data_IF_892030332361
#
_entry.id   IF_892030332361
#
_cell.length_a   1.000
_cell.length_b   1.000
_cell.length_c   1.000
_cell.angle_alpha   90.00
_cell.angle_beta   90.00
_cell.angle_gamma   90.00
#
_symmetry.space_group_name_H-M   'P 1'
#
loop_
_entity.id
_entity.type
_entity.pdbx_description
1 polymer ?
#
# COMPACT_ATOMS: atom_id res chain seq x y z
N UNK A 1 -15.61 -27.71 -17.38
CA UNK A 1 -15.52 -27.46 -15.91
C UNK A 1 -17.29 -26.73 -15.82
N UNK A 2 -17.36 -27.47 -14.53
CA UNK A 2 -18.65 -27.23 -13.44
C UNK A 2 -18.44 -26.02 -12.75
N UNK A 3 -19.58 -25.62 -12.47
CA UNK A 3 -19.36 -24.76 -11.68
C UNK A 3 -18.63 -24.05 -10.08
N UNK A 4 -19.33 -25.64 -9.51
CA UNK A 4 -18.15 -25.84 -8.23
C UNK A 4 -16.33 -25.72 -8.33
N UNK A 5 -16.30 -26.34 -9.30
CA UNK A 5 -14.50 -26.07 -10.02
C UNK A 5 -14.14 -24.66 -10.11
N UNK A 6 -15.02 -23.97 -11.13
CA UNK A 6 -14.98 -22.49 -11.35
C UNK A 6 -14.91 -21.66 -9.68
N UNK A 7 -15.45 -22.26 -8.45
CA UNK A 7 -15.80 -21.50 -7.57
C UNK A 7 -14.17 -21.64 -6.53
N UNK A 8 -13.75 -22.90 -6.79
CA UNK A 8 -12.44 -23.47 -5.75
C UNK A 8 -11.25 -22.43 -6.81
N UNK A 9 -11.26 -22.40 -8.08
CA UNK A 9 -9.65 -22.10 -8.78
C UNK A 9 -9.88 -20.63 -8.99
N UNK A 10 -10.63 -20.16 -9.03
CA UNK A 10 -11.67 -18.65 -9.00
C UNK A 10 -10.71 -17.71 -8.33
N UNK A 11 -9.45 -17.11 -8.69
CA UNK A 11 -8.56 -16.48 -7.63
C UNK A 11 -8.50 -14.66 -8.02
N UNK A 12 -7.68 -14.85 -9.55
CA UNK A 12 -8.12 -13.55 -10.01
C UNK A 12 -8.61 -14.12 -11.58
N UNK A 13 -8.66 -12.64 -12.00
CA UNK A 13 -9.21 -12.55 -13.57
C UNK A 13 -8.07 -12.92 -14.45
N UNK A 14 -8.33 -13.10 -15.55
CA UNK A 14 -9.16 -14.07 -16.03
C UNK A 14 -9.03 -15.40 -15.27
N UNK A 15 -9.92 -16.51 -15.34
CA UNK A 15 -10.36 -17.31 -14.11
C UNK A 15 -8.90 -18.44 -14.75
N UNK A 16 -8.74 -18.82 -16.25
CA UNK A 16 -7.59 -19.80 -16.45
C UNK A 16 -6.01 -19.11 -16.85
N UNK A 17 -6.19 -18.18 -16.31
CA UNK A 17 -4.85 -17.01 -16.24
C UNK A 17 -4.74 -15.77 -15.96
N UNK A 18 -4.79 -16.25 -14.73
CA UNK A 18 -4.99 -15.47 -13.41
C UNK A 18 -3.74 -13.92 -13.59
N UNK A 19 -4.57 -13.16 -13.61
CA UNK A 19 -3.15 -11.69 -13.75
C UNK A 19 -2.53 -11.67 -13.14
N UNK A 20 -2.41 -12.39 -11.50
CA UNK A 20 -1.60 -12.10 -10.22
C UNK A 20 -1.64 -13.73 -10.02
N UNK A 21 -0.27 -14.35 -9.42
CA UNK A 21 -0.47 -15.81 -8.66
C UNK A 21 -0.97 -15.64 -7.30
N UNK A 22 -1.30 -16.57 -7.03
CA UNK A 22 -1.63 -16.27 -5.38
C UNK A 22 -0.32 -16.46 -4.34
N UNK A 23 -0.28 -15.88 -3.16
CA UNK A 23 0.71 -15.99 -2.42
C UNK A 23 1.18 -17.54 -1.84
N UNK A 24 2.29 -17.26 -0.83
CA UNK A 24 2.78 -15.62 -0.56
C UNK A 24 3.96 -14.97 -1.64
N UNK A 25 3.69 -13.51 -1.88
CA UNK A 25 4.63 -12.81 -2.47
C UNK A 25 5.77 -12.66 -1.35
N UNK A 26 6.87 -12.78 -1.69
CA UNK A 26 8.26 -12.67 -1.40
C UNK A 26 9.05 -11.80 -2.04
N UNK A 27 8.98 -10.56 -1.36
CA UNK A 27 10.24 -9.56 -1.88
C UNK A 27 11.68 -9.78 -0.80
N UNK A 28 12.65 -9.84 -2.18
CA UNK A 28 13.91 -9.99 -1.38
C UNK A 28 14.89 -8.55 -1.80
N UNK A 29 15.48 -8.21 -0.68
CA UNK A 29 16.61 -6.51 -0.95
C UNK A 29 15.42 -5.82 -1.57
N UNK A 30 14.27 -5.72 -1.24
CA UNK A 30 13.81 -4.28 -1.44
C UNK A 30 14.38 -3.18 -0.66
N UNK A 31 14.91 -2.48 -1.31
CA UNK A 31 15.81 -1.41 -1.17
C UNK A 31 14.53 -0.12 -0.79
N UNK A 32 14.68 0.68 0.23
CA UNK A 32 13.42 2.01 -0.02
C UNK A 32 14.30 3.23 0.53
N UNK A 33 13.72 4.21 0.17
CA UNK A 33 14.39 5.76 0.69
C UNK A 33 12.81 6.21 0.86
N UNK A 34 13.35 7.20 2.04
CA UNK A 34 12.09 7.27 2.40
C UNK A 34 12.26 9.50 2.65
N UNK A 35 11.69 10.28 2.16
CA UNK A 35 11.84 11.62 2.49
C UNK A 35 10.48 12.31 3.31
N UNK A 36 10.81 12.37 4.91
CA UNK A 36 9.61 13.24 4.99
C UNK A 36 9.59 14.52 5.32
N UNK A 37 8.72 14.50 4.85
CA UNK A 37 8.49 16.43 4.71
C UNK A 37 6.77 16.78 5.51
N UNK A 38 7.13 18.28 5.51
CA UNK A 38 5.64 18.43 6.00
C UNK A 38 4.61 19.21 5.08
N UNK A 39 3.66 19.02 5.22
CA UNK A 39 2.94 19.51 4.38
C UNK A 39 1.91 20.26 4.99
N UNK A 40 0.89 20.80 4.34
CA UNK A 40 -0.58 21.59 4.79
C UNK A 40 -1.65 20.55 4.93
N UNK A 41 -2.10 20.77 6.15
CA UNK A 41 -2.85 19.63 6.80
C UNK A 41 -4.61 19.20 6.26
N UNK A 42 -4.93 21.06 5.36
CA UNK A 42 -5.62 20.53 5.12
C UNK A 42 -5.94 19.78 3.77
N UNK A 43 -5.36 19.90 2.97
CA UNK A 43 -4.82 19.55 1.90
C UNK A 43 -5.08 17.84 1.85
N UNK A 44 -4.04 17.61 3.15
CA UNK A 44 -4.00 16.18 3.79
C UNK A 44 -5.53 15.53 4.23
N UNK A 45 -6.75 16.38 4.83
CA UNK A 45 -7.29 16.01 4.96
C UNK A 45 -8.76 15.82 3.90
N UNK A 46 -9.01 16.51 2.75
CA UNK A 46 -9.27 16.17 1.53
C UNK A 46 -8.91 14.95 1.19
N UNK A 47 -7.89 14.00 1.09
CA UNK A 47 -7.87 12.93 0.50
C UNK A 47 -7.35 11.60 1.38
N UNK A 48 -7.55 12.23 2.53
CA UNK A 48 -7.81 10.45 3.72
C UNK A 48 -9.49 10.43 3.65
N UNK A 49 -9.58 8.90 3.35
CA UNK A 49 -11.10 9.07 4.11
C UNK A 49 -11.16 8.37 5.37
N UNK A 50 -12.76 8.42 5.73
CA UNK A 50 -13.16 7.69 6.62
C UNK A 50 -13.15 6.43 6.75
N UNK A 51 -12.68 5.64 7.45
CA UNK A 51 -12.60 6.40 9.11
C UNK A 51 -11.19 6.66 9.88
N UNK A 52 -9.92 6.93 8.74
CA UNK A 52 -8.50 7.38 8.78
C UNK A 52 -8.31 8.57 9.44
N UNK A 53 -7.77 8.86 10.76
CA UNK A 53 -7.02 9.88 11.17
C UNK A 53 -5.79 10.38 11.10
N UNK A 54 -5.30 11.42 10.55
CA UNK A 54 -3.93 11.99 10.21
C UNK A 54 -3.27 11.99 11.67
N UNK A 55 -2.23 11.31 11.88
CA UNK A 55 -1.35 11.21 13.02
C UNK A 55 -0.67 12.66 13.20
N UNK A 56 0.49 12.97 12.28
CA UNK A 56 0.88 14.38 12.14
C UNK A 56 0.95 14.62 10.49
N UNK A 57 0.92 15.52 10.28
CA UNK A 57 1.21 16.76 9.26
C UNK A 57 1.91 16.26 8.49
N UNK A 58 2.51 15.07 8.05
CA UNK A 58 3.87 14.77 7.24
C UNK A 58 3.45 13.94 6.12
N UNK A 59 4.19 13.92 5.11
CA UNK A 59 3.87 13.17 4.02
C UNK A 59 5.27 12.43 3.77
N UNK A 60 5.49 10.78 3.09
CA UNK A 60 6.33 10.30 3.09
C UNK A 60 6.44 9.95 1.49
N UNK A 61 7.66 10.58 1.25
CA UNK A 61 7.59 10.42 -0.24
C UNK A 61 8.33 9.38 -0.47
N UNK A 62 7.95 8.15 -1.54
CA UNK A 62 9.29 6.99 -1.51
C UNK A 62 9.66 7.00 -2.92
N UNK A 63 10.88 7.99 -3.45
CA UNK A 63 11.61 8.03 -4.19
C UNK A 63 13.00 7.35 -4.11
N UNK A 64 14.05 7.09 -5.04
CA UNK A 64 14.87 6.37 -4.78
C UNK A 64 15.70 7.81 -5.27
N UNK A 65 16.67 7.63 -3.74
CA UNK A 65 17.98 8.24 -3.50
C UNK A 65 18.67 8.33 -1.78
N UNK A 66 19.31 7.47 -1.92
CA UNK A 66 19.67 6.87 -0.07
C UNK A 66 19.76 7.95 0.82
N UNK A 67 19.07 7.55 1.70
CA UNK A 67 19.23 7.78 3.20
C UNK A 67 17.86 7.07 4.26
N UNK A 68 18.95 6.60 5.28
CA UNK A 68 18.03 5.72 6.26
C UNK A 68 17.54 6.37 7.45
N UNK A 69 15.99 6.26 8.00
CA UNK A 69 15.55 6.13 9.61
C UNK A 69 14.70 6.41 9.66
N UNK A 70 13.94 4.62 9.66
CA UNK A 70 12.57 4.94 10.66
C UNK A 70 11.47 4.95 10.06
N UNK A 71 10.71 3.82 9.99
CA UNK A 71 9.32 4.53 10.51
C UNK A 71 8.39 4.30 8.22
N UNK A 72 8.27 3.48 8.02
CA UNK A 72 7.43 3.39 6.34
C UNK A 72 6.30 3.57 6.57
N UNK A 73 5.36 4.46 5.62
CA UNK A 73 3.88 4.64 5.80
C UNK A 73 3.71 5.97 4.99
N UNK A 74 3.24 6.08 3.74
CA UNK A 74 3.13 7.47 2.94
C UNK A 74 2.26 8.52 3.67
N UNK A 75 1.60 8.11 4.73
CA UNK A 75 1.15 9.34 5.34
C UNK A 75 0.84 8.26 6.84
N UNK A 76 1.18 8.65 8.26
CA UNK A 76 0.82 8.23 9.19
C UNK A 76 -0.67 8.26 9.94
N UNK A 77 -1.71 7.62 9.52
CA UNK A 77 -2.78 7.29 9.49
C UNK A 77 -2.90 6.27 10.10
N UNK A 78 -3.89 6.33 11.61
CA UNK A 78 -4.25 5.51 12.60
C UNK A 78 -5.92 5.31 12.08
N UNK A 79 -6.54 3.66 12.38
CA UNK A 79 -7.82 3.74 12.26
C UNK A 79 -8.44 4.49 13.45
N UNK A 80 -9.82 4.61 13.53
CA UNK A 80 -10.17 5.08 14.76
C UNK A 80 -10.65 4.08 15.73
#
# INVERSE_FOLDING_TARGET
>A
MNIDEVKERAFAMPVCNPAYPRPPYRFYNREYIVIKYRTDPDALREVVPEPLEIVEPVVNENGGAIFDHGSGGIVLLRAA
#
